data_IF_086854782779
#
_entry.id   IF_086854782779
#
_cell.length_a   1.000
_cell.length_b   1.000
_cell.length_c   1.000
_cell.angle_alpha   90.00
_cell.angle_beta   90.00
_cell.angle_gamma   90.00
#
_symmetry.space_group_name_H-M   'P 1'
#
loop_
_entity.id
_entity.type
_entity.pdbx_description
1 polymer ?
#
# COMPACT_ATOMS: atom_id res chain seq x y z
N UNK A 1 9.69 3.33 3.66
CA UNK A 1 8.56 3.60 2.71
C UNK A 1 7.17 2.95 3.12
N UNK A 2 6.95 1.65 3.53
CA UNK A 2 5.24 1.34 3.97
C UNK A 2 4.89 2.45 5.49
N UNK A 3 5.61 2.70 6.23
CA UNK A 3 5.53 3.38 7.31
C UNK A 3 5.51 5.57 6.66
N UNK A 4 5.38 5.87 5.74
CA UNK A 4 5.49 6.83 5.28
C UNK A 4 4.31 6.74 3.98
N UNK A 5 3.92 5.48 3.66
CA UNK A 5 2.36 4.96 2.75
C UNK A 5 1.25 5.49 4.13
N UNK A 6 1.60 4.67 5.82
CA UNK A 6 0.88 4.85 6.37
C UNK A 6 0.28 6.50 6.97
N UNK A 7 1.56 6.77 7.10
CA UNK A 7 1.68 8.00 7.48
C UNK A 7 0.22 8.61 6.28
N UNK A 8 0.52 8.84 5.16
CA UNK A 8 -0.27 9.39 3.79
C UNK A 8 -1.41 8.89 4.43
N UNK A 9 -2.13 7.82 4.32
CA UNK A 9 -3.29 7.42 4.29
C UNK A 9 -4.04 7.70 5.61
N UNK A 10 -3.44 8.01 6.80
CA UNK A 10 -3.46 8.10 8.37
C UNK A 10 -4.51 9.85 8.12
N UNK A 11 -3.25 10.04 7.04
CA UNK A 11 -4.01 11.89 6.93
C UNK A 11 -4.89 12.58 5.93
N UNK A 12 -5.08 11.38 5.06
CA UNK A 12 -6.20 11.67 3.69
C UNK A 12 -5.56 12.00 2.56
N UNK A 13 -4.15 11.53 2.46
CA UNK A 13 -2.76 11.98 1.63
C UNK A 13 -2.70 11.36 0.75
N UNK A 14 -4.32 10.55 -0.17
CA UNK A 14 -4.18 9.22 -1.04
C UNK A 14 -2.87 9.55 -2.03
N UNK A 15 -2.95 11.05 -2.92
CA UNK A 15 -1.88 11.25 -4.10
C UNK A 15 -0.68 10.98 -3.70
N UNK A 16 -0.21 11.19 -2.34
CA UNK A 16 1.16 11.11 -1.80
C UNK A 16 1.40 9.68 -1.52
N UNK A 17 0.24 8.86 -0.88
CA UNK A 17 0.83 7.29 -0.56
C UNK A 17 0.37 6.66 -2.21
N UNK A 18 -0.06 7.40 -3.08
CA UNK A 18 -0.09 6.19 -4.66
C UNK A 18 1.23 6.67 -5.10
N UNK A 19 2.42 7.97 -5.02
CA UNK A 19 3.49 8.62 -5.54
C UNK A 19 4.74 7.19 -4.87
N UNK A 20 4.02 6.19 -3.82
CA UNK A 20 5.12 6.01 -3.51
C UNK A 20 4.94 4.42 -3.68
N UNK A 21 4.04 4.15 -4.32
CA UNK A 21 3.39 2.35 -4.58
C UNK A 21 3.93 1.78 -5.65
N UNK A 22 4.90 2.63 -6.81
CA UNK A 22 5.67 1.92 -7.98
C UNK A 22 6.88 1.31 -7.51
N UNK A 23 7.50 2.09 -6.54
CA UNK A 23 8.90 1.75 -5.99
C UNK A 23 8.48 0.59 -4.97
N UNK A 24 7.67 0.62 -4.24
CA UNK A 24 7.05 -0.48 -3.17
C UNK A 24 6.82 -2.05 -4.32
N UNK A 25 5.98 -1.74 -5.37
CA UNK A 25 5.78 -2.92 -6.71
C UNK A 25 7.19 -3.22 -6.96
N UNK A 26 8.19 -2.76 -7.15
CA UNK A 26 9.51 -2.96 -7.85
C UNK A 26 10.25 -3.83 -6.52
N UNK A 27 10.25 -3.60 -5.76
CA UNK A 27 10.59 -4.24 -4.73
C UNK A 27 10.33 -5.33 -3.93
N UNK A 28 8.75 -5.85 -4.85
CA UNK A 28 8.12 -6.94 -4.28
C UNK A 28 7.56 -8.01 -5.77
N UNK A 29 8.58 -6.69 -7.22
CA UNK A 29 8.29 -7.68 -8.14
C UNK A 29 8.17 -9.20 -8.16
N UNK A 30 8.79 -10.02 -7.49
CA UNK A 30 9.12 -11.40 -7.58
C UNK A 30 7.74 -11.81 -6.30
N UNK A 31 7.30 -10.92 -5.72
CA UNK A 31 6.37 -11.81 -4.63
C UNK A 31 5.07 -11.69 -5.05
N UNK A 32 4.82 -12.79 -5.81
CA UNK A 32 3.06 -12.68 -6.45
C UNK A 32 2.24 -12.10 -5.86
N UNK A 33 2.12 -12.67 -4.00
CA UNK A 33 0.78 -12.14 -2.95
C UNK A 33 1.41 -11.02 -2.61
N UNK A 34 2.25 -10.48 -2.27
CA UNK A 34 2.58 -9.20 -2.36
C UNK A 34 2.54 -7.60 -3.52
N UNK A 35 2.51 -8.80 -4.73
CA UNK A 35 2.06 -7.91 -6.09
C UNK A 35 0.87 -7.37 -5.95
N UNK A 36 -0.12 -8.84 -5.48
CA UNK A 36 -1.38 -8.91 -5.81
C UNK A 36 -2.15 -7.54 -4.56
N UNK A 37 -1.12 -7.62 -3.26
CA UNK A 37 -1.77 -6.82 -1.85
C UNK A 37 -1.51 -5.51 -2.14
N UNK A 38 -0.06 -5.16 -2.78
CA UNK A 38 -0.16 -3.58 -3.83
C UNK A 38 -0.95 -3.14 -4.11
N UNK A 39 -1.37 -3.96 -5.79
CA UNK A 39 -2.31 -3.82 -6.71
C UNK A 39 -3.76 -3.05 -5.72
N UNK A 40 -4.16 -4.14 -4.83
CA UNK A 40 -5.30 -3.99 -4.01
C UNK A 40 -5.19 -2.81 -3.52
N UNK A 41 -3.81 -2.36 -2.61
CA UNK A 41 -3.67 -0.89 -1.82
C UNK A 41 -3.45 -0.10 -2.76
N UNK A 42 -3.44 0.22 -4.30
CA UNK A 42 -3.67 0.95 -5.65
C UNK A 42 -4.89 1.14 -5.45
N UNK A 43 -5.99 0.13 -5.74
CA UNK A 43 -7.56 0.51 -6.01
C UNK A 43 -7.87 1.13 -4.93
N UNK A 44 -7.61 0.46 -3.55
CA UNK A 44 -8.31 1.40 -2.36
C UNK A 44 -8.26 2.64 -2.10
N UNK A 45 -6.86 2.89 -2.69
CA UNK A 45 -5.94 4.60 -2.63
C UNK A 45 -6.98 5.27 -3.39
N UNK A 46 -7.15 4.56 -4.96
CA UNK A 46 -8.07 5.50 -5.66
C UNK A 46 -9.16 5.57 -5.21
N UNK A 47 -10.23 4.86 -4.65
CA UNK A 47 -11.38 5.10 -4.49
C UNK A 47 -11.48 6.19 -3.07
N UNK A 48 -10.35 6.18 -2.73
CA UNK A 48 -10.07 6.85 -1.23
C UNK A 48 -10.74 6.31 -0.12
N UNK A 49 -10.84 4.82 -0.32
CA UNK A 49 -11.78 3.89 0.55
C UNK A 49 -10.64 3.75 1.94
N UNK A 50 -11.15 4.33 3.09
CA UNK A 50 -11.03 4.00 4.39
C UNK A 50 -10.39 2.72 4.37
N UNK A 51 -10.39 1.50 4.08
CA UNK A 51 -10.16 0.26 3.36
C UNK A 51 -8.85 0.14 3.58
N UNK A 52 -8.05 1.42 2.81
CA UNK A 52 -6.65 1.85 2.62
C UNK A 52 -6.02 1.25 3.28
N UNK A 53 -6.08 1.63 4.96
CA UNK A 53 -5.54 1.31 6.33
C UNK A 53 -5.56 -0.02 6.62
N UNK A 54 -6.51 -1.02 6.10
CA UNK A 54 -6.80 -2.20 6.69
C UNK A 54 -5.54 -3.37 5.63
N UNK A 55 -5.85 -2.74 4.05
CA UNK A 55 -4.98 -3.19 3.47
C UNK A 55 -3.77 -3.15 3.46
N UNK A 56 -3.08 -2.09 4.07
CA UNK A 56 -1.77 -1.85 4.13
C UNK A 56 -1.41 -2.58 5.52
N UNK A 57 -2.40 -2.63 6.40
CA UNK A 57 -2.10 -3.99 7.09
C UNK A 57 -1.57 -4.89 7.02
N UNK A 58 -2.23 -5.39 6.17
CA UNK A 58 -2.19 -6.48 5.82
C UNK A 58 -0.82 -6.61 4.64
N UNK A 59 -0.66 -5.68 3.86
CA UNK A 59 0.68 -5.72 3.43
C UNK A 59 1.66 -5.67 4.78
N UNK A 60 1.76 -5.16 5.43
CA UNK A 60 2.66 -5.04 6.59
C UNK A 60 2.89 -6.55 7.54
N UNK A 61 1.52 -7.34 7.05
CA UNK A 61 1.90 -8.30 7.88
C UNK A 61 2.70 -9.25 6.97
N UNK A 62 2.08 -9.65 5.97
CA UNK A 62 2.60 -10.57 5.37
C UNK A 62 4.63 -10.24 4.86
N UNK A 63 4.87 -9.03 4.79
CA UNK A 63 5.87 -8.81 4.56
C UNK A 63 7.13 -8.91 6.04
N UNK A 64 6.60 -8.96 7.45
CA UNK A 64 7.30 -8.91 8.55
C UNK A 64 6.69 -10.09 9.05
N UNK A 65 5.86 -11.40 8.26
CA UNK A 65 5.72 -12.49 8.57
C UNK A 65 6.80 -13.64 8.42
#
# INVERSE_FOLDING_TARGET
MISQIERHVKHSEFDQALALLPMLHQVFADHTELSHVITQLQQDLLAHNQDSLKTLQHLKHVIVG
#
